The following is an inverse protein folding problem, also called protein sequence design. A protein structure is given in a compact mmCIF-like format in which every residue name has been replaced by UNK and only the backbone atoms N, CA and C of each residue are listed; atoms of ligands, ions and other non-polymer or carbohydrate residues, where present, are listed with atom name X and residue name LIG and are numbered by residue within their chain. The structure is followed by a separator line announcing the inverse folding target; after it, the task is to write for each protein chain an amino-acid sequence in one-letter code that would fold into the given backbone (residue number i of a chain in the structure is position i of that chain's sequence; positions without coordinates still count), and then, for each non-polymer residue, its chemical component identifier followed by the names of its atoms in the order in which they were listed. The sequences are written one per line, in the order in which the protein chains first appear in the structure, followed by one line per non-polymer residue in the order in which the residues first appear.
data_IF_322070783887
#
_entry.id   IF_322070783887
#
_cell.length_a   1.000
_cell.length_b   1.000
_cell.length_c   1.000
_cell.angle_alpha   90.00
_cell.angle_beta   90.00
_cell.angle_gamma   90.00
#
_symmetry.space_group_name_H-M   'P 1'
#
loop_
_entity.id
_entity.type
_entity.pdbx_description
1 polymer ?
#
# COMPACT_ATOMS: atom_id res chain seq x y z
N UNK A 1 -4.11 12.41 -10.47
CA UNK A 1 -3.78 11.68 -9.29
C UNK A 1 -2.75 10.51 -9.59
N UNK A 2 -2.11 10.34 -8.86
CA UNK A 2 -0.42 9.05 -9.21
C UNK A 2 -0.49 8.16 -8.80
N UNK A 3 -0.10 6.82 -8.29
CA UNK A 3 0.48 6.02 -7.88
C UNK A 3 2.00 6.02 -8.11
N UNK A 4 2.34 6.15 -7.19
CA UNK A 4 4.25 6.35 -7.36
C UNK A 4 5.12 4.94 -7.86
N UNK A 5 6.15 5.01 -8.19
CA UNK A 5 6.67 4.05 -8.22
C UNK A 5 7.26 3.17 -6.94
N UNK A 6 7.27 4.44 -5.82
CA UNK A 6 7.40 3.68 -4.90
C UNK A 6 6.57 3.36 -4.30
N UNK A 7 5.35 3.89 -3.75
CA UNK A 7 4.09 2.80 -3.47
C UNK A 7 3.76 1.38 -4.37
N UNK A 8 3.80 1.40 -5.20
CA UNK A 8 4.00 0.43 -6.31
C UNK A 8 4.54 -0.58 -5.73
N UNK A 9 5.74 -0.50 -5.62
CA UNK A 9 6.83 -1.25 -5.41
C UNK A 9 6.79 -1.78 -4.36
N UNK A 10 6.26 -1.05 -3.20
CA UNK A 10 6.05 -1.13 -1.83
C UNK A 10 5.31 -2.23 -1.39
N UNK A 11 3.86 -2.21 -2.57
CA UNK A 11 2.41 -3.27 -2.51
C UNK A 11 3.25 -4.65 -2.65
N UNK A 12 3.98 -4.38 -4.06
CA UNK A 12 4.49 -5.58 -4.97
C UNK A 12 5.58 -6.05 -3.61
N UNK A 13 6.26 -5.71 -3.14
CA UNK A 13 7.11 -6.64 -1.95
C UNK A 13 6.43 -6.97 -0.56
N UNK A 14 5.17 -6.48 -0.11
CA UNK A 14 4.65 -7.04 0.53
C UNK A 14 3.50 -7.82 -0.32
N UNK A 15 3.27 -7.88 -1.45
CA UNK A 15 2.57 -9.00 -1.96
C UNK A 15 3.65 -10.72 -1.62
N UNK A 16 4.65 -10.39 -2.25
CA UNK A 16 6.05 -11.26 -2.16
C UNK A 16 6.18 -11.90 -0.74
N UNK A 17 6.02 -11.56 0.48
CA UNK A 17 5.85 -11.84 2.08
C UNK A 17 4.45 -12.55 1.64
N UNK A 18 3.69 -12.18 1.72
CA UNK A 18 2.28 -12.48 1.70
C UNK A 18 2.71 -13.58 1.32
N UNK A 19 2.49 -13.94 0.00
CA UNK A 19 3.04 -15.58 -1.09
C UNK A 19 3.84 -16.42 -0.48
N UNK A 20 5.11 -16.15 0.32
CA UNK A 20 5.85 -16.28 0.78
C UNK A 20 5.38 -17.51 2.32
N UNK A 21 4.28 -17.22 2.86
CA UNK A 21 3.84 -17.26 3.75
C UNK A 21 4.83 -17.72 5.00
N UNK A 22 4.66 -18.18 6.39
CA UNK A 22 5.28 -17.97 7.34
C UNK A 22 7.29 -18.06 6.77
N UNK A 23 8.03 -17.72 7.83
CA UNK A 23 9.18 -17.35 7.51
C UNK A 23 10.24 -16.24 7.14
N UNK A 24 11.42 -15.97 7.11
CA UNK A 24 12.26 -15.10 6.68
C UNK A 24 12.29 -15.04 5.54
N UNK A 25 12.27 -13.93 4.40
CA UNK A 25 12.42 -13.80 2.85
C UNK A 25 13.83 -12.66 3.06
N UNK A 26 14.52 -13.42 1.89
CA UNK A 26 15.80 -12.40 1.61
C UNK A 26 15.09 -11.34 0.79
N UNK A 27 15.76 -10.44 0.90
CA UNK A 27 15.42 -8.98 -0.14
C UNK A 27 15.62 -9.46 -1.22
N UNK A 28 17.36 -10.07 -1.42
CA UNK A 28 17.40 -10.48 -3.13
C UNK A 28 16.31 -11.15 -3.91
N UNK A 29 15.61 -12.28 -3.03
CA UNK A 29 14.81 -13.13 -3.75
C UNK A 29 13.24 -12.01 -4.10
N UNK A 30 12.79 -10.72 -3.16
CA UNK A 30 12.01 -10.21 -3.45
C UNK A 30 12.24 -9.03 -4.49
N UNK A 31 13.58 -8.83 -4.48
CA UNK A 31 14.06 -7.55 -5.98
C UNK A 31 14.31 -8.66 -7.52
N UNK A 32 14.59 -9.87 -7.05
CA UNK A 32 14.72 -11.12 -8.36
C UNK A 32 13.27 -11.08 -8.67
N UNK A 33 12.56 -11.51 -7.74
CA UNK A 33 11.04 -11.52 -8.19
C UNK A 33 10.17 -10.48 -8.95
N UNK A 34 10.47 -9.37 -8.51
CA UNK A 34 9.97 -8.29 -8.84
C UNK A 34 10.40 -7.33 -9.41
N UNK A 35 11.99 -7.58 -10.13
CA UNK A 35 12.25 -6.84 -11.06
C UNK A 35 12.53 -5.47 -10.54
N UNK A 36 13.01 -5.59 -8.99
CA UNK A 36 13.58 -4.18 -8.31
C UNK A 36 14.29 -4.11 -7.83
N UNK A 37 15.19 -2.64 -7.91
CA UNK A 37 17.05 -2.69 -7.27
C UNK A 37 16.52 -3.14 -5.62
N UNK A 38 17.21 -3.58 -5.19
CA UNK A 38 17.86 -4.25 -4.23
C UNK A 38 17.71 -2.93 -3.27
N UNK A 39 18.70 -1.83 -3.10
CA UNK A 39 18.95 -1.38 -2.73
C UNK A 39 17.53 0.00 -2.17
N UNK A 40 16.73 0.19 -3.09
CA UNK A 40 15.16 0.82 -3.52
C UNK A 40 14.22 -0.16 -2.34
N UNK A 41 14.59 -1.29 -2.51
CA UNK A 41 13.82 -1.82 -1.76
C UNK A 41 14.06 -2.34 -0.38
N UNK A 42 15.10 -2.18 -0.24
CA UNK A 42 15.88 -2.34 1.09
C UNK A 42 14.86 -0.95 1.74
N UNK A 43 15.30 0.24 1.36
CA UNK A 43 14.90 1.32 1.79
C UNK A 43 13.15 0.93 2.47
N UNK A 44 12.38 0.62 1.42
CA UNK A 44 10.92 0.78 1.11
C UNK A 44 10.70 -0.42 2.42
N UNK A 45 11.26 -1.35 2.53
CA UNK A 45 10.86 -2.59 3.58
C UNK A 45 11.66 -1.78 4.75
N UNK A 46 12.51 -1.48 5.12
CA UNK A 46 12.49 -0.04 6.29
C UNK A 46 11.55 0.69 6.65
N UNK A 47 10.74 1.13 5.74
CA UNK A 47 9.55 2.15 5.89
C UNK A 47 8.64 0.84 6.49
N UNK A 48 8.16 0.11 5.93
CA UNK A 48 7.71 -1.11 5.93
C UNK A 48 7.33 -1.69 7.26
N UNK A 49 8.80 -1.81 7.45
CA UNK A 49 9.10 -2.26 9.05
C UNK A 49 8.80 -1.24 10.32
N UNK A 50 9.52 0.25 9.85
CA UNK A 50 9.10 1.03 10.55
C UNK A 50 7.33 1.25 10.87
N UNK A 51 6.32 0.86 10.12
CA UNK A 51 5.41 1.67 10.04
C UNK A 51 4.49 0.21 11.09
N UNK A 52 5.14 -1.45 11.41
CA UNK A 52 4.60 -2.00 11.66
C UNK A 52 4.17 -3.56 11.24
N UNK A 53 4.38 -3.04 9.43
CA UNK A 53 3.81 -4.24 8.94
C UNK A 53 4.13 -5.23 8.39
N UNK A 54 6.08 -5.02 8.21
CA UNK A 54 7.28 -5.75 8.48
C UNK A 54 7.94 -6.12 9.69
N UNK A 55 8.60 -7.51 9.75
CA UNK A 55 9.31 -7.71 10.84
C UNK A 55 10.80 -8.27 9.90
N UNK A 56 11.78 -8.01 10.65
CA UNK A 56 12.92 -8.13 9.50
C UNK A 56 14.27 -8.83 10.86
N UNK A 57 15.10 -9.98 10.51
CA UNK A 57 15.86 -10.52 11.41
C UNK A 57 17.30 -10.31 10.65
N UNK A 58 18.15 -10.25 10.96
CA UNK A 58 19.87 -9.78 10.31
C UNK A 58 20.43 -11.50 10.22
N UNK A 59 21.30 -11.83 9.32
CA UNK A 59 22.53 -12.67 9.87
C UNK A 59 22.09 -14.10 8.49
N UNK A 60 22.33 -14.55 7.79
CA UNK A 60 22.81 -15.78 7.17
C UNK A 60 20.89 -16.24 7.04
N UNK A 61 20.24 -16.73 8.04
CA UNK A 61 19.03 -17.26 8.45
C UNK A 61 18.32 -16.15 8.66
N UNK A 62 18.25 -14.58 8.29
CA UNK A 62 17.53 -13.85 8.42
C UNK A 62 16.39 -13.66 7.87
N UNK A 63 15.90 -12.44 7.46
CA UNK A 63 15.12 -11.85 6.33
C UNK A 63 13.93 -11.04 6.29
N UNK A 64 13.02 -10.96 5.56
CA UNK A 64 11.99 -10.21 5.91
C UNK A 64 10.13 -11.00 5.96
N UNK A 65 9.47 -10.60 7.13
CA UNK A 65 8.10 -11.23 7.07
C UNK A 65 7.37 -10.81 7.28
N UNK A 66 5.74 -10.98 7.11
CA UNK A 66 4.95 -9.99 7.37
C UNK A 66 4.49 -9.55 9.10
N UNK A 67 4.29 -8.79 9.91
CA UNK A 67 4.17 -8.23 11.17
C UNK A 67 2.93 -9.18 11.64
N UNK A 68 1.99 -8.97 10.57
CA UNK A 68 0.16 -9.07 11.00
C UNK A 68 0.11 -10.02 9.67
N UNK A 69 -0.88 -11.33 9.69
CA UNK A 69 -1.29 -11.88 8.43
C UNK A 69 -1.72 -11.45 7.72
N UNK A 70 -1.74 -11.94 6.25
CA UNK A 70 -1.98 -11.34 5.07
C UNK A 70 -3.60 -10.62 4.32
N UNK A 71 -4.10 -11.36 5.50
CA UNK A 71 -5.65 -10.91 5.19
C UNK A 71 -6.13 -9.85 6.09
N UNK A 72 -5.75 -9.48 6.84
CA UNK A 72 -5.31 -8.11 7.84
C UNK A 72 -4.69 -7.11 7.60
N UNK A 73 -3.43 -6.86 6.57
CA UNK A 73 -2.74 -5.72 5.85
C UNK A 73 -3.59 -5.32 4.27
N UNK A 74 -4.07 -4.52 4.08
CA UNK A 74 -4.64 -4.52 3.63
C UNK A 74 -3.61 -3.78 2.57
N UNK A 75 -3.97 -3.06 1.07
CA UNK A 75 -3.35 -2.12 0.18
C UNK A 75 -3.24 -1.11 0.12
N UNK A 76 -4.22 -0.01 1.19
CA UNK A 76 -4.13 1.00 1.98
C UNK A 76 -3.12 1.37 2.73
N UNK A 77 -2.97 0.36 3.74
CA UNK A 77 -1.97 0.04 4.91
C UNK A 77 -0.99 0.15 4.47
N UNK A 78 -0.38 -0.57 3.20
CA UNK A 78 0.75 -0.74 2.32
C UNK A 78 1.15 0.90 2.06
N UNK A 79 0.89 1.81 1.44
CA UNK A 79 0.85 2.77 0.46
C UNK A 79 1.23 4.04 2.16
N UNK A 80 0.57 3.95 2.71
CA UNK A 80 0.04 5.06 3.80
C UNK A 80 1.22 4.97 4.84
N UNK A 81 1.95 3.38 4.62
CA UNK A 81 3.60 3.21 4.85
C UNK A 81 4.16 3.98 4.39
N UNK A 82 4.40 4.36 3.03
CA UNK A 82 5.26 4.44 2.22
C UNK A 82 4.84 5.85 2.09
N UNK A 83 3.97 6.41 1.54
CA UNK A 83 3.97 7.60 1.04
C UNK A 83 2.93 8.70 2.00
N UNK A 84 2.35 8.02 3.11
CA UNK A 84 1.57 9.34 4.11
C UNK A 84 -0.28 8.81 3.85
N UNK A 85 -0.94 9.27 3.95
CA UNK A 85 -2.48 10.13 4.31
C UNK A 85 -2.57 10.04 2.56
N UNK A 86 -4.06 9.50 2.71
CA UNK A 86 -4.27 8.68 0.80
C UNK A 86 -4.99 10.31 1.06
N UNK A 87 -5.25 10.52 -0.37
CA UNK A 87 -5.78 12.17 -1.16
C UNK A 87 -5.61 13.05 -0.19
N UNK A 88 -4.44 13.10 0.28
CA UNK A 88 -4.15 14.99 0.15
C UNK A 88 -4.19 15.84 -0.75
N UNK A 89 -4.77 17.00 -0.68
CA UNK A 89 -4.51 18.27 -0.96
C UNK A 89 -3.53 19.20 -0.06
N UNK A 90 -2.98 19.82 -0.86
CA UNK A 90 -1.63 20.67 -0.61
C UNK A 90 -1.29 20.19 1.30
N UNK A 91 -1.00 18.79 0.96
CA UNK A 91 -0.72 18.35 2.22
C UNK A 91 -1.65 18.45 3.12
N UNK A 92 -3.04 18.63 3.23
CA UNK A 92 -3.93 18.83 3.98
C UNK A 92 -4.98 17.73 3.73
N UNK A 93 -5.31 17.35 4.88
CA UNK A 93 -6.79 16.38 4.70
C UNK A 93 -7.74 17.24 4.23
N UNK A 94 -8.85 16.94 3.17
CA UNK A 94 -10.04 16.97 2.29
C UNK A 94 -10.74 18.30 3.62
N UNK A 95 -11.23 17.41 4.56
CA UNK A 95 -12.00 17.73 5.41
C UNK A 95 -11.35 19.04 5.68
N UNK A 96 -10.06 19.04 6.25
CA UNK A 96 -9.66 21.13 6.44
C UNK A 96 -9.38 21.93 5.68
N UNK A 97 -9.98 21.55 4.34
CA UNK A 97 -10.23 22.67 3.23
C UNK A 97 -10.96 24.03 3.57
N UNK A 98 -10.67 24.97 3.09
CA UNK A 98 -11.86 25.92 2.87
C UNK A 98 -11.78 26.73 1.74
N UNK A 99 -12.04 26.94 1.08
CA UNK A 99 -12.43 27.56 -0.44
C UNK A 99 -13.59 29.15 -0.47
N UNK A 100 -13.03 29.67 -1.47
CA UNK A 100 -14.15 31.18 -1.23
C UNK A 100 -14.33 31.12 -2.37
N UNK A 101 -15.96 32.01 -2.83
CA UNK A 101 -16.11 32.25 -3.94
C UNK A 101 -16.83 31.03 -4.78
N UNK A 102 -16.67 30.96 -5.89
CA UNK A 102 -17.06 30.24 -7.05
C UNK A 102 -16.91 28.75 -6.70
N UNK A 103 -15.37 28.76 -5.91
CA UNK A 103 -14.87 27.17 -5.74
C UNK A 103 -15.35 26.79 -4.19
N UNK A 104 -16.06 26.88 -3.69
CA UNK A 104 -16.67 26.31 -1.93
C UNK A 104 -16.82 25.18 -2.50
N UNK A 105 -17.66 24.73 -3.84
CA UNK A 105 -18.06 23.29 -3.72
C UNK A 105 -16.49 22.35 -3.39
N UNK A 106 -15.82 22.67 -4.56
CA UNK A 106 -14.53 21.79 -4.51
C UNK A 106 -13.97 21.11 -3.33
N UNK A 107 -14.42 21.55 -2.22
CA UNK A 107 -13.92 20.64 -0.96
C UNK A 107 -14.90 19.64 -0.75
N UNK A 108 -16.24 19.38 -1.16
CA UNK A 108 -16.73 18.11 -1.18
C UNK A 108 -16.53 17.55 -2.42
N UNK A 109 -15.73 17.87 -3.74
CA UNK A 109 -15.22 16.63 -4.52
C UNK A 109 -14.03 16.25 -4.05
N UNK A 110 -13.17 16.51 -3.25
CA UNK A 110 -12.13 16.18 -2.57
C UNK A 110 -12.61 15.62 -1.81
N UNK A 111 -13.72 15.48 -0.80
CA UNK A 111 -14.09 14.57 -0.29
C UNK A 111 -14.39 13.15 -0.77
N UNK A 112 -15.10 13.32 -1.70
CA UNK A 112 -15.94 12.28 -2.52
C UNK A 112 -14.85 11.35 -3.16
N UNK A 113 -13.91 12.16 -3.92
CA UNK A 113 -12.59 11.16 -4.27
C UNK A 113 -11.78 10.26 -3.30
N UNK A 114 -11.54 11.26 -1.99
CA UNK A 114 -11.18 10.51 -1.11
C UNK A 114 -11.88 9.10 -0.26
N UNK A 115 -13.28 9.16 -0.29
CA UNK A 115 -14.14 8.28 0.08
C UNK A 115 -13.46 6.93 -1.19
N UNK A 116 -13.98 7.20 -2.09
CA UNK A 116 -13.75 6.28 -3.13
C UNK A 116 -12.51 5.71 -3.28
N UNK A 117 -11.26 6.79 -3.56
CA UNK A 117 -10.00 5.81 -2.69
C UNK A 117 -9.63 4.83 -1.67
N UNK A 118 -10.22 4.95 -0.56
CA UNK A 118 -10.59 3.86 0.21
C UNK A 118 -11.48 3.27 0.30
N UNK A 119 -12.57 3.58 -0.57
CA UNK A 119 -13.33 2.08 -0.70
C UNK A 119 -12.77 1.07 -1.52
N UNK A 120 -11.94 1.63 -2.97
CA UNK A 120 -10.94 0.43 -3.54
C UNK A 120 -9.74 0.01 -2.35
N UNK A 121 -8.98 0.94 -2.25
CA UNK A 121 -7.84 0.65 -1.41
C UNK A 121 -7.64 -0.03 -0.17
N UNK A 122 -8.84 -0.04 1.05
CA UNK A 122 -9.19 -0.53 2.16
C UNK A 122 -9.54 -1.72 2.11
N UNK A 123 -10.26 -2.52 0.49
CA UNK A 123 -11.20 -3.52 0.71
C UNK A 123 -10.50 -4.45 0.17
N UNK A 124 -9.46 -3.84 -0.93
CA UNK A 124 -8.29 -5.56 -0.98
C UNK A 124 -6.90 -5.74 0.00
N UNK A 125 -7.23 -6.70 0.66
CA UNK A 125 -5.88 -7.40 1.13
C UNK A 125 -4.99 -7.57 0.87
N UNK A 126 -3.85 -8.07 1.52
CA UNK A 126 -2.91 -8.82 0.44
C UNK A 126 -3.09 -10.46 0.22
N UNK A 127 -3.73 -10.61 1.01
CA UNK A 127 -4.27 -11.93 0.66
C UNK A 127 -5.37 -12.47 -0.20
N UNK A 128 -5.93 -11.21 -0.73
CA UNK A 128 -6.79 -11.35 -1.65
C UNK A 128 -5.90 -11.09 -3.11
N UNK A 129 -4.88 -10.51 -2.94
CA UNK A 129 -3.74 -9.92 -4.07
C UNK A 129 -3.17 -11.90 -4.32
N UNK A 130 -2.83 -11.99 -3.58
CA UNK A 130 -2.15 -13.47 -3.50
C UNK A 130 -3.17 -14.87 -4.13
N UNK A 131 -4.61 -14.59 -3.66
CA UNK A 131 -5.73 -15.63 -4.11
C UNK A 131 -5.93 -15.37 -5.78
N UNK A 132 -5.74 -13.94 -5.59
CA UNK A 132 -5.93 -13.48 -7.45
C UNK A 132 -7.76 -12.99 -7.22
N UNK A 133 -8.46 -13.00 -6.06
CA UNK A 133 -9.43 -12.77 -6.12
C UNK A 133 -9.76 -11.71 -5.44
N UNK A 134 -10.32 -10.46 -6.41
CA UNK A 134 -10.45 -8.80 -5.76
C UNK A 134 -11.81 -9.04 -5.39
N UNK A 135 -12.14 -8.02 -4.02
CA UNK A 135 -13.48 -8.09 -3.72
C UNK A 135 -14.34 -7.50 -4.47
N UNK A 136 -15.72 -7.38 -4.69
CA UNK A 136 -16.60 -6.21 -5.54
C UNK A 136 -16.38 -5.14 -5.51
N UNK A 137 -15.97 -4.01 -4.48
CA UNK A 137 -14.97 -3.33 -4.82
C UNK A 137 -14.56 -2.57 -5.73
N UNK A 138 -13.93 -3.42 -6.03
CA UNK A 138 -12.95 -3.35 -7.34
C UNK A 138 -13.19 -3.69 -8.54
N UNK A 139 -14.30 -5.14 -8.67
CA UNK A 139 -14.32 -6.06 -10.08
C UNK A 139 -15.79 -5.51 -10.52
N UNK A 140 -16.65 -4.66 -9.56
CA UNK A 140 -18.02 -3.94 -10.16
C UNK A 140 -17.29 -3.12 -10.77
N UNK A 141 -16.16 -1.98 -10.33
CA UNK A 141 -16.16 -0.76 -11.39
C UNK A 141 -15.30 -1.39 -12.22
N UNK A 142 -15.18 -2.53 -12.81
CA UNK A 142 -14.30 -2.82 -13.92
C UNK A 142 -15.32 -3.49 -14.94
N UNK A 143 -16.38 -3.79 -14.69
CA UNK A 143 -17.72 -4.44 -14.99
C UNK A 143 -17.85 -3.06 -16.33
N UNK A 144 -18.27 -3.68 -17.65
CA UNK A 144 -18.44 -3.21 -18.63
C UNK A 144 -20.08 -2.51 -18.55
#
# INVERSE_FOLDING_TARGET
MRVTAKADYAVRAAVELAAAGEGPVKGESIADAQEISLRFLESILGELRHAGLVRSQRGADGGYWLARPAAEISVADVIRAVEGPLASVRSEPPEELAYTGSAVPLREVWLALRVNIRAVLESVTLADVVAGRLPAEVTGLLAP
#
